data_IF_297345152279
#
_entry.id   IF_297345152279
#
_cell.length_a   1.000
_cell.length_b   1.000
_cell.length_c   1.000
_cell.angle_alpha   90.00
_cell.angle_beta   90.00
_cell.angle_gamma   90.00
#
_symmetry.space_group_name_H-M   'P 1'
#
loop_
_entity.id
_entity.type
_entity.pdbx_description
1 polymer ?
#
# COMPACT_ATOMS: atom_id res chain seq x y z
N UNK A 1 4.67 0.16 -27.74
CA UNK A 1 3.77 -0.73 -26.70
C UNK A 1 3.71 0.00 -24.62
N UNK A 2 2.98 -0.37 -23.74
CA UNK A 2 3.00 0.23 -22.76
C UNK A 2 3.99 0.24 -21.90
N UNK A 3 4.39 1.36 -20.98
CA UNK A 3 5.39 1.41 -20.20
C UNK A 3 5.70 0.23 -19.23
N UNK A 4 4.43 -0.51 -18.71
CA UNK A 4 4.42 -0.84 -17.74
C UNK A 4 5.09 -2.69 -18.13
N UNK A 5 4.26 -2.84 -19.34
CA UNK A 5 4.42 -4.11 -19.96
C UNK A 5 5.92 -4.12 -20.78
N UNK A 6 7.04 -3.15 -21.17
CA UNK A 6 8.45 -2.79 -21.50
C UNK A 6 9.07 -2.74 -20.43
N UNK A 7 8.45 -2.29 -18.99
CA UNK A 7 9.53 -2.40 -17.80
C UNK A 7 9.43 -3.78 -17.35
N UNK A 8 8.08 -4.89 -17.56
CA UNK A 8 8.08 -5.82 -17.08
C UNK A 8 8.50 -6.61 -18.03
N UNK A 9 8.92 -6.78 -18.65
CA UNK A 9 9.65 -6.95 -20.20
C UNK A 9 11.20 -6.75 -19.96
N UNK A 10 11.51 -5.79 -19.66
CA UNK A 10 12.68 -5.35 -19.07
C UNK A 10 13.14 -6.39 -17.49
N UNK A 11 12.44 -6.49 -16.67
CA UNK A 11 12.68 -7.30 -15.86
C UNK A 11 13.12 -8.93 -15.77
N UNK A 12 12.40 -9.53 -16.45
CA UNK A 12 12.07 -10.85 -17.14
C UNK A 12 13.63 -10.81 -17.73
N UNK A 13 14.01 -10.22 -18.51
CA UNK A 13 14.84 -10.10 -19.74
C UNK A 13 16.26 -10.23 -18.24
N UNK A 14 15.87 -8.90 -17.40
CA UNK A 14 17.33 -8.87 -17.04
C UNK A 14 17.69 -9.80 -15.69
N UNK A 15 16.51 -10.61 -15.24
CA UNK A 15 16.65 -11.61 -14.08
C UNK A 15 17.17 -13.41 -14.93
N UNK A 16 16.70 -13.38 -16.26
CA UNK A 16 17.26 -14.38 -16.90
C UNK A 16 18.54 -14.24 -17.69
N UNK A 17 19.34 -13.48 -17.73
CA UNK A 17 20.90 -12.97 -18.10
C UNK A 17 21.35 -13.26 -16.72
N UNK A 18 20.98 -13.25 -15.56
CA UNK A 18 21.36 -13.53 -14.32
C UNK A 18 21.25 -15.21 -13.81
N UNK A 19 20.45 -15.70 -14.36
CA UNK A 19 19.24 -17.05 -13.65
C UNK A 19 18.55 -16.88 -12.41
N UNK A 20 18.43 -15.70 -12.25
CA UNK A 20 17.19 -15.12 -11.18
C UNK A 20 15.79 -15.53 -11.63
N UNK A 21 15.38 -15.67 -13.07
CA UNK A 21 14.25 -16.75 -13.74
C UNK A 21 13.86 -17.76 -12.60
N UNK A 22 14.94 -18.25 -12.13
CA UNK A 22 14.88 -19.79 -11.67
C UNK A 22 14.78 -19.21 -10.30
N UNK A 23 14.50 -18.41 -9.78
CA UNK A 23 14.23 -18.16 -7.87
C UNK A 23 12.35 -18.59 -8.26
N UNK A 24 12.15 -19.35 -7.38
CA UNK A 24 10.58 -19.92 -6.99
C UNK A 24 9.95 -18.82 -6.97
N UNK A 25 8.17 -18.74 -7.53
CA UNK A 25 7.45 -17.73 -7.04
C UNK A 25 6.76 -17.74 -5.04
N UNK A 26 6.98 -18.42 -4.61
CA UNK A 26 7.00 -18.79 -3.39
C UNK A 26 8.23 -17.53 -2.67
N UNK A 27 9.41 -17.96 -3.20
CA UNK A 27 10.53 -16.75 -2.80
C UNK A 27 9.87 -15.24 -3.23
N UNK A 28 10.23 -15.47 -4.46
CA UNK A 28 9.26 -13.88 -4.83
C UNK A 28 8.61 -13.24 -4.33
N UNK A 29 7.54 -13.85 -3.67
CA UNK A 29 5.97 -13.57 -2.70
C UNK A 29 6.54 -13.15 -1.98
N UNK A 30 7.59 -13.92 -0.92
CA UNK A 30 7.75 -13.68 0.50
C UNK A 30 9.14 -12.07 0.56
N UNK A 31 9.81 -11.96 -0.84
CA UNK A 31 10.65 -10.35 -0.84
C UNK A 31 9.11 -9.49 -1.45
N UNK A 32 8.29 -9.85 -2.18
CA UNK A 32 7.12 -9.02 -2.41
C UNK A 32 6.60 -9.00 -0.91
N UNK A 33 6.49 -9.13 0.12
CA UNK A 33 5.71 -9.14 1.71
C UNK A 33 6.83 -8.44 2.06
N UNK A 34 7.86 -8.56 1.74
CA UNK A 34 9.16 -7.59 2.92
C UNK A 34 8.86 -6.28 2.55
N UNK A 35 9.11 -6.28 1.12
CA UNK A 35 9.41 -4.71 0.69
C UNK A 35 8.10 -3.64 0.71
N UNK A 36 7.04 -4.42 1.14
CA UNK A 36 5.02 -3.77 1.39
C UNK A 36 5.51 -3.89 2.84
N UNK A 37 6.53 -4.67 3.69
CA UNK A 37 6.20 -4.41 5.03
C UNK A 37 7.49 -2.77 5.55
N UNK A 38 8.71 -2.65 4.56
CA UNK A 38 9.40 -1.44 4.36
C UNK A 38 8.51 -0.32 4.08
N UNK A 39 7.64 -0.69 3.17
CA UNK A 39 6.77 0.62 2.25
C UNK A 39 5.73 1.15 3.88
N UNK A 40 5.39 0.01 4.70
CA UNK A 40 4.65 0.29 5.83
C UNK A 40 5.62 0.93 6.89
N UNK A 41 6.97 0.37 7.13
CA UNK A 41 7.33 1.33 8.13
C UNK A 41 7.75 2.46 7.65
N UNK A 42 8.43 2.94 6.46
CA UNK A 42 8.46 4.39 6.03
C UNK A 42 7.52 5.25 6.29
N UNK A 43 6.01 4.46 6.01
CA UNK A 43 4.71 5.57 6.28
C UNK A 43 4.31 5.91 7.94
N UNK A 44 4.78 4.69 8.60
CA UNK A 44 4.71 4.93 10.36
C UNK A 44 5.93 5.97 10.24
N UNK A 45 7.01 5.58 10.26
CA UNK A 45 7.74 6.79 10.19
C UNK A 45 7.60 8.57 9.95
N UNK A 46 7.02 8.30 8.80
CA UNK A 46 6.59 9.87 8.27
C UNK A 46 5.34 10.58 8.88
N UNK A 47 4.14 9.54 9.36
CA UNK A 47 2.85 10.13 10.00
C UNK A 47 3.66 10.62 11.20
N UNK A 48 4.65 10.91 11.84
CA UNK A 48 5.47 10.83 13.38
C UNK A 48 4.30 10.23 14.05
N UNK A 49 4.13 9.04 13.60
CA UNK A 49 3.48 7.99 14.96
C UNK A 49 4.62 7.75 15.56
N UNK A 50 5.98 7.56 15.00
CA UNK A 50 6.97 7.12 15.76
C UNK A 50 8.24 7.99 15.37
N UNK A 51 8.26 9.02 16.44
CA UNK A 51 9.23 10.37 16.02
C UNK A 51 10.50 10.35 16.25
N UNK A 52 11.46 8.61 16.45
CA UNK A 52 12.67 9.11 17.26
C UNK A 52 13.42 8.73 16.11
N UNK A 53 12.97 8.72 14.37
CA UNK A 53 14.26 8.42 13.24
C UNK A 53 13.00 9.33 11.82
N UNK A 54 13.97 10.13 11.67
CA UNK A 54 13.65 10.86 10.34
C UNK A 54 13.44 9.97 9.00
N UNK A 55 12.49 9.28 8.78
CA UNK A 55 12.40 8.90 7.57
C UNK A 55 11.92 10.27 6.58
N UNK A 56 12.37 9.76 5.62
CA UNK A 56 12.63 10.54 3.84
C UNK A 56 11.37 10.31 2.92
N UNK A 57 11.06 11.23 2.52
CA UNK A 57 10.20 10.63 1.14
C UNK A 57 11.02 9.91 -0.01
N UNK A 58 12.47 10.08 0.17
CA UNK A 58 12.98 9.04 -0.56
C UNK A 58 13.12 7.91 -0.71
N UNK A 59 13.13 7.45 1.13
CA UNK A 59 13.02 6.02 1.57
C UNK A 59 11.75 5.23 1.05
N UNK A 60 10.47 6.14 1.21
CA UNK A 60 9.31 5.50 1.01
C UNK A 60 9.03 5.08 -0.72
N UNK A 61 10.03 6.71 -1.75
CA UNK A 61 9.89 6.19 -2.98
C UNK A 61 11.02 4.98 -3.44
N UNK A 62 11.71 4.59 -2.66
CA UNK A 62 12.81 3.52 -2.94
C UNK A 62 11.74 2.19 -2.66
N UNK A 63 11.25 2.42 -1.32
CA UNK A 63 10.59 0.75 -1.00
C UNK A 63 9.35 0.53 -2.10
N UNK A 64 8.67 2.01 -2.41
CA UNK A 64 7.87 1.38 -3.35
C UNK A 64 8.13 1.28 -4.74
N UNK A 65 9.26 1.59 -5.26
CA UNK A 65 9.68 1.03 -6.60
C UNK A 65 10.01 -0.62 -6.36
N UNK A 66 10.51 -1.15 -4.96
CA UNK A 66 11.21 -2.51 -4.38
C UNK A 66 9.92 -3.65 -4.63
N UNK A 67 9.18 -2.50 -4.00
CA UNK A 67 7.54 -3.58 -4.42
C UNK A 67 7.00 -3.58 -5.55
N UNK A 68 6.96 -2.84 -5.99
CA UNK A 68 7.07 -2.81 -7.76
C UNK A 68 7.39 -4.25 -8.46
N UNK A 69 8.71 -3.79 -8.31
CA UNK A 69 9.79 -5.06 -8.87
C UNK A 69 9.15 -6.26 -8.46
N UNK A 70 9.17 -6.41 -7.62
CA UNK A 70 8.44 -7.61 -6.58
C UNK A 70 7.40 -8.52 -7.45
N UNK A 71 6.02 -7.30 -7.37
CA UNK A 71 5.11 -7.48 -8.14
C UNK A 71 4.69 -7.78 -9.41
N UNK A 72 5.90 -7.10 -10.30
CA UNK A 72 6.08 -7.45 -11.76
C UNK A 72 7.06 -8.70 -11.97
N UNK A 73 7.80 -9.19 -10.89
CA UNK A 73 8.67 -10.70 -10.94
C UNK A 73 7.82 -11.32 -10.77
N UNK A 74 7.13 -11.70 -9.37
CA UNK A 74 5.73 -12.37 -9.51
C UNK A 74 4.42 -12.33 -10.59
N UNK A 75 4.22 -11.47 -11.27
CA UNK A 75 3.64 -11.66 -12.29
C UNK A 75 4.16 -11.85 -13.59
N UNK A 76 4.92 -12.12 -14.26
CA UNK A 76 5.95 -13.00 -14.95
C UNK A 76 6.34 -14.07 -14.87
N UNK A 77 6.72 -14.34 -13.36
CA UNK A 77 6.42 -15.78 -13.09
C UNK A 77 5.36 -17.32 -13.38
N UNK A 78 4.70 -16.11 -13.28
CA UNK A 78 2.85 -16.75 -13.64
C UNK A 78 2.42 -16.86 -15.38
N UNK A 79 3.45 -16.07 -16.17
CA UNK A 79 3.11 -15.56 -17.50
C UNK A 79 2.07 -14.74 -17.16
N UNK A 80 1.77 -13.75 -16.11
CA UNK A 80 0.90 -12.99 -16.57
C UNK A 80 0.97 -11.36 -16.85
N UNK A 81 0.10 -11.19 -18.22
CA UNK A 81 0.38 -9.70 -18.71
C UNK A 81 0.00 -8.76 -17.36
N UNK A 82 0.65 -8.28 -16.62
CA UNK A 82 0.46 -7.36 -15.53
C UNK A 82 -0.77 -5.78 -16.09
N UNK A 83 -0.01 -5.38 -17.35
CA UNK A 83 -0.29 -4.01 -18.07
C UNK A 83 -2.05 -4.58 -18.34
N UNK A 84 -2.36 -5.61 -19.29
CA UNK A 84 -3.73 -6.22 -19.32
C UNK A 84 -4.66 -6.51 -17.89
N UNK A 85 -4.07 -7.15 -17.18
CA UNK A 85 -4.77 -7.25 -15.86
C UNK A 85 -5.20 -6.06 -14.87
N UNK A 86 -4.35 -4.99 -15.19
CA UNK A 86 -4.84 -3.48 -14.62
C UNK A 86 -5.55 -2.93 -15.70
N UNK A 87 -5.45 -3.16 -17.03
CA UNK A 87 -7.01 -2.35 -18.13
C UNK A 87 -7.77 -2.82 -17.45
N UNK A 88 -8.09 -4.41 -17.32
CA UNK A 88 -9.32 -4.89 -16.84
C UNK A 88 -9.95 -4.77 -15.42
N UNK A 89 -8.86 -4.21 -14.84
CA UNK A 89 -9.35 -4.11 -13.03
C UNK A 89 -9.48 -2.54 -13.03
N UNK A 90 -8.87 -2.09 -14.11
CA UNK A 90 -9.97 -0.51 -13.98
C UNK A 90 -11.27 -0.49 -14.75
N UNK A 91 -11.68 -1.25 -15.62
CA UNK A 91 -12.49 -1.18 -16.59
C UNK A 91 -13.92 -1.72 -15.57
N UNK A 92 -13.18 -2.54 -14.47
CA UNK A 92 -14.55 -3.34 -13.20
C UNK A 92 -14.67 -1.88 -12.40
N UNK A 93 -13.40 -0.94 -11.96
CA UNK A 93 -13.32 0.21 -11.12
C UNK A 93 -14.52 1.04 -11.85
N UNK A 94 -13.91 1.96 -12.56
CA UNK A 94 -15.06 2.53 -13.73
C UNK A 94 -16.36 2.27 -13.68
N UNK A 95 -16.67 1.18 -13.87
CA UNK A 95 -18.11 0.02 -13.74
C UNK A 95 -19.12 0.02 -12.55
N UNK A 96 -18.44 -0.36 -11.47
CA UNK A 96 -18.42 -0.44 -10.32
C UNK A 96 -18.92 0.95 -9.47
N UNK A 97 -17.78 2.02 -9.52
CA UNK A 97 -17.74 3.36 -9.19
C UNK A 97 -17.87 4.43 -10.26
N UNK A 98 -19.00 4.02 -10.52
CA UNK A 98 -19.38 5.21 -12.02
C UNK A 98 -19.75 6.51 -11.60
N UNK A 99 -20.05 6.59 -10.27
CA UNK A 99 -20.83 8.07 -9.89
C UNK A 99 -19.94 8.57 -8.68
N UNK A 100 -19.51 9.73 -9.29
CA UNK A 100 -18.52 10.50 -8.39
C UNK A 100 -19.53 11.02 -7.64
N UNK A 101 -20.56 11.56 -7.54
CA UNK A 101 -21.45 11.99 -6.56
C UNK A 101 -20.84 10.54 -5.10
N UNK A 102 -21.66 9.87 -5.44
CA UNK A 102 -21.67 8.43 -4.94
C UNK A 102 -20.41 8.21 -3.92
N UNK A 103 -19.36 8.47 -4.49
CA UNK A 103 -17.90 8.56 -4.15
C UNK A 103 -17.86 9.61 -3.00
N UNK A 104 -18.35 10.58 -3.23
CA UNK A 104 -18.13 11.84 -2.98
C UNK A 104 -18.76 11.74 -1.34
N UNK A 105 -20.13 11.38 -1.69
CA UNK A 105 -20.57 10.79 -0.32
C UNK A 105 -20.16 9.88 0.61
N UNK A 106 -20.03 8.78 0.05
CA UNK A 106 -19.23 7.93 0.66
C UNK A 106 -17.70 8.23 1.45
N UNK A 107 -17.07 9.35 1.11
CA UNK A 107 -15.65 9.79 2.23
C UNK A 107 -16.55 10.54 2.78
N UNK A 108 -17.46 11.19 2.27
CA UNK A 108 -18.21 12.21 3.86
C UNK A 108 -18.47 11.32 5.07
N UNK A 109 -19.61 10.26 4.79
CA UNK A 109 -19.87 9.43 5.47
C UNK A 109 -18.37 8.80 6.13
N UNK A 110 -17.64 8.46 5.63
CA UNK A 110 -16.64 7.84 6.52
C UNK A 110 -15.96 8.53 7.43
N UNK A 111 -15.54 10.00 6.86
CA UNK A 111 -15.33 11.36 8.18
C UNK A 111 -15.88 11.04 8.90
N UNK A 112 -17.02 11.53 8.83
CA UNK A 112 -18.16 11.77 9.83
C UNK A 112 -17.91 10.67 10.76
N UNK A 113 -18.07 9.53 10.61
CA UNK A 113 -17.65 8.05 11.28
C UNK A 113 -16.84 8.18 11.77
N UNK A 114 -15.34 8.63 11.69
CA UNK A 114 -14.20 8.35 12.04
C UNK A 114 -14.00 9.63 12.84
N UNK A 115 -14.47 10.57 12.57
CA UNK A 115 -14.95 12.21 13.78
C UNK A 115 -16.17 11.58 14.58
N UNK A 116 -16.72 11.05 14.58
CA UNK A 116 -17.73 10.32 15.66
C UNK A 116 -16.97 9.45 16.44
N UNK A 117 -16.41 8.18 15.98
CA UNK A 117 -15.62 7.42 17.33
C UNK A 117 -14.27 8.17 17.71
N UNK A 118 -13.26 9.14 17.37
CA UNK A 118 -12.57 9.40 17.92
C UNK A 118 -12.71 10.50 18.72
N UNK A 119 -14.15 11.12 18.59
CA UNK A 119 -14.75 11.89 19.53
C UNK A 119 -15.26 11.33 20.80
N UNK A 120 -16.21 9.94 20.33
CA UNK A 120 -15.95 9.17 21.75
C UNK A 120 -14.76 8.48 22.50
N UNK A 121 -13.80 7.97 22.11
CA UNK A 121 -12.83 7.58 22.59
C UNK A 121 -12.47 8.92 23.39
N UNK A 122 -11.71 10.40 22.76
CA UNK A 122 -11.21 11.32 23.56
C UNK A 122 -12.56 11.70 24.64
N UNK A 123 -14.01 11.48 24.77
CA UNK A 123 -14.89 11.21 26.14
C UNK A 123 -14.15 10.32 27.05
N UNK A 124 -14.27 9.06 26.79
CA UNK A 124 -13.84 7.80 27.69
C UNK A 124 -12.54 8.24 28.37
N UNK A 125 -11.54 8.98 27.27
CA UNK A 125 -10.26 9.19 28.26
C UNK A 125 -10.49 10.42 29.26
N UNK A 126 -11.31 11.18 29.08
CA UNK A 126 -11.30 12.61 29.68
C UNK A 126 -12.12 12.14 30.95
N UNK A 127 -13.02 11.14 30.72
CA UNK A 127 -14.04 10.47 31.57
C UNK A 127 -13.09 9.77 33.02
N UNK A 128 -12.10 9.04 32.50
CA UNK A 128 -10.90 8.22 32.91
C UNK A 128 -10.05 9.09 33.86
N UNK A 129 -9.92 10.02 33.31
CA UNK A 129 -8.69 11.63 33.80
C UNK A 129 -9.72 12.00 35.09
N UNK A 130 -10.74 11.98 35.24
CA UNK A 130 -11.82 12.56 36.36
C UNK A 130 -11.66 11.64 37.04
N UNK A 131 -12.20 10.23 37.17
CA UNK A 131 -11.94 9.68 38.04
C UNK A 131 -10.91 9.23 38.90
N UNK A 132 -10.07 9.35 38.44
CA UNK A 132 -8.32 9.06 38.89
C UNK A 132 -8.10 10.49 39.88
N UNK A 133 -8.76 11.57 39.03
CA UNK A 133 -8.35 12.96 39.98
C UNK A 133 -9.45 12.65 41.26
N UNK A 134 -10.45 11.90 41.20
CA UNK A 134 -11.60 12.15 42.43
C UNK A 134 -11.18 10.79 43.53
N UNK A 135 -10.24 9.46 43.09
CA UNK A 135 -9.55 8.97 44.13
C UNK A 135 -8.42 9.29 44.69
N UNK A 136 -7.76 10.16 44.33
CA UNK A 136 -6.29 10.88 44.77
C UNK A 136 -6.79 12.15 46.02
#
# INVERSE_FOLDING_TARGET
>A
MGYLREYQEWVERFDRERGWDLVPATATCTHLAEEVGEVARAVLRLSEYKRDEPASLDELKQELADAVTFLVKLAYSFGIDLEEALEQNRQKCEARYASVKAGRHEIERFLDRELTELSRFRRELDERRSDDARKR
#
